data_IF_720983636229
#
_entry.id   IF_720983636229
#
_cell.length_a   1.000
_cell.length_b   1.000
_cell.length_c   1.000
_cell.angle_alpha   90.00
_cell.angle_beta   90.00
_cell.angle_gamma   90.00
#
_symmetry.space_group_name_H-M   'P 1'
#
loop_
_entity.id
_entity.type
_entity.pdbx_description
1 polymer ?
#
# COMPACT_ATOMS: atom_id res chain seq x y z
N UNK A 1 14.36 14.14 -0.08
CA UNK A 1 13.21 14.34 0.11
C UNK A 1 12.41 12.71 -0.64
N UNK A 2 11.73 12.09 -0.62
CA UNK A 2 11.39 10.70 -0.81
C UNK A 2 10.36 10.92 -2.21
N UNK A 3 10.54 10.70 -2.93
CA UNK A 3 9.33 10.91 -3.75
C UNK A 3 9.04 10.03 -4.91
N UNK A 4 7.17 10.27 -5.20
CA UNK A 4 6.67 9.15 -5.79
C UNK A 4 7.31 8.50 -7.18
N UNK A 5 7.41 7.20 -7.34
CA UNK A 5 8.35 6.85 -8.31
C UNK A 5 7.55 7.43 -10.00
N UNK A 6 8.28 7.83 -11.00
CA UNK A 6 7.50 8.28 -12.42
C UNK A 6 7.35 7.09 -12.97
N UNK A 7 7.71 5.91 -13.08
CA UNK A 7 7.62 4.58 -14.03
C UNK A 7 6.21 4.23 -13.13
N UNK A 8 5.50 3.65 -13.94
CA UNK A 8 4.33 3.16 -13.96
C UNK A 8 4.81 1.51 -13.23
N UNK A 9 5.74 0.76 -13.54
CA UNK A 9 6.24 -0.34 -13.21
C UNK A 9 6.46 -0.65 -11.72
N UNK A 10 7.38 0.87 -11.48
CA UNK A 10 7.71 0.89 -10.30
C UNK A 10 6.97 1.66 -9.15
N UNK A 11 5.79 2.15 -9.60
CA UNK A 11 4.56 2.40 -9.17
C UNK A 11 4.05 1.20 -8.44
N UNK A 12 3.56 0.36 -9.70
CA UNK A 12 2.45 -0.88 -9.19
C UNK A 12 3.75 -1.94 -8.32
N UNK A 13 4.98 -2.30 -8.15
CA UNK A 13 5.84 -3.05 -7.08
C UNK A 13 5.27 -2.18 -5.92
N UNK A 14 6.08 -0.64 -5.68
CA UNK A 14 5.78 0.08 -4.77
C UNK A 14 4.29 -0.25 -3.75
N UNK A 15 3.34 0.08 -4.57
CA UNK A 15 2.10 -0.59 -4.00
C UNK A 15 1.53 -2.19 -3.51
N UNK A 16 2.51 -2.78 -3.74
CA UNK A 16 2.45 -4.37 -3.52
C UNK A 16 2.98 -4.03 -2.42
N UNK A 17 4.73 -3.43 -2.11
CA UNK A 17 5.30 -3.51 -1.16
C UNK A 17 4.38 -3.29 0.10
N UNK A 18 3.67 -1.58 -0.32
CA UNK A 18 2.77 -1.40 0.64
C UNK A 18 1.48 -1.87 1.32
N UNK A 19 1.16 -2.82 -0.03
CA UNK A 19 -0.17 -3.87 0.37
C UNK A 19 0.48 -4.57 1.14
N UNK A 20 1.46 -5.15 1.39
CA UNK A 20 2.33 -6.54 1.74
C UNK A 20 2.41 -5.95 3.53
N UNK A 21 2.34 -5.13 3.90
CA UNK A 21 2.69 -4.68 5.17
C UNK A 21 1.53 -4.30 5.53
N UNK A 22 0.19 -3.71 5.06
CA UNK A 22 -0.82 -3.71 5.61
C UNK A 22 -1.27 -4.75 6.33
N UNK A 23 -1.94 -4.59 7.37
CA UNK A 23 -2.61 -5.85 7.83
C UNK A 23 -3.82 -6.07 7.32
N UNK A 24 -4.06 -7.89 7.00
CA UNK A 24 -5.15 -8.53 6.90
C UNK A 24 -6.14 -8.28 7.87
N UNK A 25 -7.23 -8.35 7.03
CA UNK A 25 -8.32 -8.03 8.01
C UNK A 25 -9.71 -6.69 7.96
N UNK A 26 -9.80 -6.37 9.55
CA UNK A 26 -10.95 -5.17 9.29
C UNK A 26 -10.80 -4.13 8.26
N UNK A 27 -12.29 -4.05 7.94
CA UNK A 27 -12.14 -2.49 7.56
C UNK A 27 -11.42 -1.32 8.93
N UNK A 28 -10.90 0.02 8.53
CA UNK A 28 -10.35 0.75 9.05
C UNK A 28 -10.56 2.05 8.79
N UNK A 29 -10.76 3.30 9.61
CA UNK A 29 -10.92 4.69 8.86
C UNK A 29 -10.30 5.32 8.46
N UNK A 30 -10.56 6.40 7.52
CA UNK A 30 -9.28 6.81 7.21
C UNK A 30 -8.22 7.66 7.55
N UNK A 31 -8.15 7.84 9.13
CA UNK A 31 -7.34 8.47 9.70
C UNK A 31 -6.60 7.30 9.78
N UNK A 32 -7.11 6.18 10.60
CA UNK A 32 -6.29 5.10 10.67
C UNK A 32 -5.51 4.53 9.40
N UNK A 33 -5.72 4.89 7.94
CA UNK A 33 -5.34 3.82 6.88
C UNK A 33 -4.33 5.16 6.55
N UNK A 34 -4.41 6.06 6.58
CA UNK A 34 -3.67 7.14 6.35
C UNK A 34 -2.23 7.55 7.42
N UNK A 35 -2.39 7.36 8.77
CA UNK A 35 -1.36 6.77 9.61
C UNK A 35 -0.78 5.26 9.53
N UNK A 36 -1.45 4.51 8.87
CA UNK A 36 -0.82 3.61 8.20
C UNK A 36 0.03 3.44 7.18
N UNK A 37 0.32 4.28 6.25
CA UNK A 37 0.56 4.65 4.97
C UNK A 37 1.66 5.56 5.51
N UNK A 38 1.73 6.80 6.34
CA UNK A 38 2.62 7.80 6.87
C UNK A 38 3.54 6.45 7.95
N UNK A 39 3.38 5.90 8.04
CA UNK A 39 4.59 4.87 9.07
C UNK A 39 5.11 4.06 7.86
N UNK A 40 4.73 3.92 6.69
CA UNK A 40 5.53 3.03 5.35
C UNK A 40 6.16 4.04 4.69
N UNK A 41 5.81 5.28 4.48
CA UNK A 41 6.70 6.53 3.43
C UNK A 41 7.16 7.22 3.69
N UNK A 42 7.77 8.38 3.30
CA UNK A 42 8.28 9.49 3.42
C UNK A 42 8.35 10.55 3.32
N UNK A 43 7.41 10.54 1.89
CA UNK A 43 6.88 11.68 0.74
C UNK A 43 5.97 12.15 1.49
N UNK A 44 5.09 11.99 2.25
CA UNK A 44 4.37 12.89 2.93
C UNK A 44 3.12 13.18 2.45
N UNK A 45 2.66 12.09 1.40
CA UNK A 45 1.24 12.25 0.95
C UNK A 45 0.57 10.93 0.60
N UNK A 46 0.09 10.77 1.78
CA UNK A 46 -0.67 9.18 1.63
C UNK A 46 -2.18 9.30 1.11
N UNK A 47 -2.46 10.35 0.36
CA UNK A 47 -3.73 10.52 -0.41
C UNK A 47 -3.35 9.99 -2.02
N UNK A 48 -2.43 10.21 -2.38
CA UNK A 48 -1.62 9.91 -3.39
C UNK A 48 -1.92 8.26 -3.36
N UNK A 49 -1.27 7.53 -2.67
CA UNK A 49 -1.02 6.15 -2.10
C UNK A 49 -2.91 5.24 -1.87
N UNK A 50 -3.61 6.13 -1.17
CA UNK A 50 -4.94 5.59 -1.39
C UNK A 50 -5.06 5.43 -2.97
N UNK A 51 -5.26 6.61 -3.26
CA UNK A 51 -5.88 6.63 -4.76
C UNK A 51 -5.38 5.76 -5.87
N UNK A 52 -4.10 5.35 -5.72
CA UNK A 52 -3.03 4.59 -6.61
C UNK A 52 -3.57 3.05 -6.39
N UNK A 53 -3.93 3.11 -5.03
CA UNK A 53 -4.14 1.34 -4.16
C UNK A 53 -5.69 1.22 -4.81
N UNK A 54 -6.40 2.11 -4.62
CA UNK A 54 -7.78 1.86 -4.93
C UNK A 54 -8.16 1.50 -5.98
N UNK A 55 -7.41 2.11 -7.23
CA UNK A 55 -7.50 2.43 -8.43
C UNK A 55 -6.68 0.89 -9.26
N UNK A 56 -5.50 0.48 -8.48
CA UNK A 56 -5.44 -1.01 -8.60
C UNK A 56 -5.77 -1.93 -8.53
N UNK A 57 -6.93 -1.77 -7.15
CA UNK A 57 -7.50 -2.66 -6.70
C UNK A 57 -7.49 -3.63 -5.36
N UNK A 58 -5.91 -3.07 -4.72
CA UNK A 58 -5.33 -3.47 -3.86
C UNK A 58 -5.67 -3.62 -2.25
N UNK A 59 -7.05 -2.07 -2.47
CA UNK A 59 -7.55 -1.92 -1.40
C UNK A 59 -9.07 -1.74 -1.58
N UNK A 60 -10.30 -1.82 -1.16
CA UNK A 60 -11.40 -1.57 -1.14
C UNK A 60 -11.66 -0.28 -0.26
N UNK A 61 -12.62 0.97 -0.76
CA UNK A 61 -12.99 1.77 -0.07
C UNK A 61 -14.80 2.32 -0.13
N UNK A 62 -15.50 2.37 0.78
CA UNK A 62 -17.07 2.54 1.15
C UNK A 62 -17.26 3.88 0.16
N UNK A 63 -18.00 4.47 -0.62
CA UNK A 63 -18.24 5.74 -1.00
C UNK A 63 -18.06 6.56 -0.23
N UNK A 64 -18.63 6.66 1.01
CA UNK A 64 -18.09 7.56 2.12
C UNK A 64 -16.78 7.68 2.52
N UNK A 65 -15.74 7.15 1.91
CA UNK A 65 -14.11 7.10 2.26
C UNK A 65 -14.24 6.79 3.58
N UNK A 66 -15.30 5.85 4.41
CA UNK A 66 -14.81 5.77 5.95
C UNK A 66 -14.52 4.66 5.90
N UNK A 67 -14.33 3.60 5.08
CA UNK A 67 -13.80 2.06 5.37
C UNK A 67 -12.63 2.40 4.51
N UNK A 68 -11.70 1.68 4.40
CA UNK A 68 -10.64 1.16 4.18
C UNK A 68 -10.13 -0.39 4.49
N UNK A 69 -10.27 -1.20 3.40
CA UNK A 69 -10.20 -2.70 3.83
C UNK A 69 -9.29 -3.32 2.57
N UNK A 70 -8.06 -3.73 2.48
CA UNK A 70 -7.01 -4.64 1.86
C UNK A 70 -7.71 -5.65 1.43
N UNK A 71 -7.55 -5.76 0.25
CA UNK A 71 -8.37 -6.94 -0.87
C UNK A 71 -7.12 -7.74 -0.87
N UNK A 72 -7.42 -8.82 -0.29
CA UNK A 72 -6.56 -10.35 -0.40
C UNK A 72 -6.74 -10.90 -1.62
N UNK A 73 -5.38 -10.57 -2.17
CA UNK A 73 -5.52 -11.40 -3.87
C UNK A 73 -3.55 -11.70 -3.63
N UNK A 74 -3.37 -12.55 -4.93
CA UNK A 74 -2.21 -12.83 -5.10
C UNK A 74 -1.32 -11.99 -5.82
N UNK A 75 -0.01 -11.41 -5.47
CA UNK A 75 0.78 -10.30 -5.66
C UNK A 75 1.70 -11.44 -7.63
N UNK A 76 1.85 -10.81 -8.04
CA UNK A 76 2.49 -11.04 -9.24
C UNK A 76 3.69 -11.59 -8.91
N UNK A 77 4.89 -12.47 -9.95
CA UNK A 77 5.75 -12.55 -9.02
C UNK A 77 6.96 -11.81 -8.61
N UNK A 78 7.17 -10.65 -9.37
CA UNK A 78 8.15 -9.40 -8.99
C UNK A 78 7.45 -8.78 -7.78
N UNK A 79 6.51 -8.78 -7.98
CA UNK A 79 5.93 -8.38 -6.54
C UNK A 79 6.55 -9.28 -5.36
N UNK A 80 6.27 -10.43 -5.51
CA UNK A 80 6.07 -11.31 -4.66
C UNK A 80 7.89 -11.87 -4.16
N UNK A 81 8.69 -11.40 -4.82
CA UNK A 81 10.24 -11.25 -5.37
C UNK A 81 10.18 -10.20 -4.21
N UNK A 82 10.16 -8.88 -4.09
CA UNK A 82 10.30 -7.89 -3.70
C UNK A 82 9.49 -7.56 -2.51
N UNK A 83 8.34 -8.60 -2.41
CA UNK A 83 7.93 -8.40 -1.08
C UNK A 83 8.85 -8.97 -0.16
N UNK A 84 9.34 -10.54 -0.28
CA UNK A 84 10.27 -11.65 0.09
C UNK A 84 11.24 -10.99 0.62
N UNK A 85 12.11 -10.06 -0.27
CA UNK A 85 13.23 -9.25 0.01
C UNK A 85 13.11 -7.79 0.75
N UNK A 86 12.10 -7.28 1.11
CA UNK A 86 11.90 -6.09 2.19
C UNK A 86 11.18 -7.04 3.20
N UNK A 87 11.11 -8.10 3.76
CA UNK A 87 10.48 -8.77 4.91
C UNK A 87 11.63 -9.30 5.71
N UNK A 88 13.02 -9.28 5.03
CA UNK A 88 14.02 -10.34 5.14
C UNK A 88 14.88 -8.79 5.62
N UNK A 89 14.58 -7.98 4.72
CA UNK A 89 15.35 -6.29 5.31
C UNK A 89 14.79 -5.65 6.67
N UNK A 90 13.93 -5.72 6.93
CA UNK A 90 13.10 -4.99 7.83
C UNK A 90 13.04 -6.50 9.48
N UNK A 91 14.09 -7.95 8.88
CA UNK A 91 14.49 -8.35 10.21
C UNK A 91 15.28 -7.75 11.24
N UNK A 92 14.32 -6.82 12.39
CA UNK A 92 15.66 -6.64 13.25
C UNK A 92 15.25 -7.49 14.44
#
# INVERSE_FOLDING_TARGET
>A
MAQWPAKPSQQALALWALWAALPAGDAVTEPVFNARLNALHTFGDPAILRRAMVSAGLVSRTLDCRDYRRVEQRPPAEAQALIRRLRRADGV
#
